data_IF_087894887749
#
_entry.id   IF_087894887749
#
_cell.length_a   1.000
_cell.length_b   1.000
_cell.length_c   1.000
_cell.angle_alpha   90.00
_cell.angle_beta   90.00
_cell.angle_gamma   90.00
#
_symmetry.space_group_name_H-M   'P 1'
#
loop_
_entity.id
_entity.type
_entity.pdbx_description
1 polymer ?
#
# COMPACT_ATOMS: atom_id res chain seq x y z
N UNK A 1 83.18 -27.17 -109.46
CA UNK A 1 83.22 -26.21 -109.08
C UNK A 1 84.79 -25.45 -109.68
N UNK A 2 84.60 -25.50 -110.72
CA UNK A 2 85.79 -24.18 -111.82
C UNK A 2 85.27 -22.63 -110.85
N UNK A 3 86.52 -22.58 -110.54
CA UNK A 3 86.47 -20.84 -109.63
C UNK A 3 86.39 -19.78 -110.89
N UNK A 4 85.96 -18.55 -111.12
CA UNK A 4 85.93 -17.82 -111.82
C UNK A 4 87.83 -17.71 -112.16
N UNK A 5 88.86 -17.52 -111.44
CA UNK A 5 90.19 -17.64 -111.64
C UNK A 5 90.43 -18.81 -112.00
N UNK A 6 90.29 -20.31 -111.72
CA UNK A 6 90.48 -20.96 -112.56
C UNK A 6 90.10 -21.24 -114.01
N UNK A 7 88.91 -20.59 -114.20
CA UNK A 7 88.27 -20.35 -116.02
C UNK A 7 89.70 -19.37 -116.53
N UNK A 8 90.23 -18.74 -115.54
CA UNK A 8 90.76 -17.67 -116.48
C UNK A 8 92.20 -17.99 -116.46
N UNK A 9 92.55 -18.54 -115.73
CA UNK A 9 94.03 -19.17 -115.25
C UNK A 9 94.10 -20.92 -116.86
N UNK A 10 93.14 -21.32 -117.11
CA UNK A 10 92.91 -22.16 -117.95
C UNK A 10 94.05 -22.07 -119.33
N UNK A 11 94.93 -23.25 -119.64
CA UNK A 11 95.48 -23.57 -120.58
C UNK A 11 95.10 -24.86 -121.47
N UNK A 12 95.23 -24.64 -122.42
CA UNK A 12 94.99 -25.95 -123.79
C UNK A 12 96.11 -26.20 -124.72
N UNK A 13 95.61 -27.62 -124.81
CA UNK A 13 97.01 -28.34 -125.45
C UNK A 13 96.89 -27.90 -126.91
N UNK A 14 98.49 -27.48 -127.80
CA UNK A 14 98.59 -27.08 -128.96
C UNK A 14 98.41 -28.34 -130.20
N UNK A 15 97.58 -28.51 -130.96
CA UNK A 15 97.81 -29.31 -132.04
C UNK A 15 98.45 -28.25 -133.36
N UNK A 16 98.54 -29.06 -134.37
CA UNK A 16 98.63 -28.45 -135.62
C UNK A 16 97.82 -27.57 -135.83
N UNK A 17 98.23 -26.40 -136.00
CA UNK A 17 97.30 -25.02 -136.46
C UNK A 17 96.54 -24.74 -135.38
N UNK A 18 96.57 -24.94 -134.03
CA UNK A 18 95.76 -24.61 -133.23
C UNK A 18 94.96 -25.30 -131.93
N UNK A 19 94.37 -24.91 -131.02
CA UNK A 19 93.98 -25.72 -129.75
C UNK A 19 93.66 -26.74 -129.83
N UNK A 20 93.63 -28.13 -129.18
CA UNK A 20 92.99 -29.26 -129.18
C UNK A 20 91.31 -29.16 -128.88
N UNK A 21 90.34 -29.03 -130.03
CA UNK A 21 89.07 -29.09 -130.14
C UNK A 21 88.37 -29.72 -129.04
N UNK A 22 89.11 -31.10 -128.91
CA UNK A 22 88.74 -31.69 -127.86
C UNK A 22 88.45 -31.56 -126.30
N UNK A 23 90.01 -31.09 -126.14
CA UNK A 23 90.32 -30.61 -124.73
C UNK A 23 89.21 -29.45 -124.58
N UNK A 24 89.25 -28.52 -125.39
CA UNK A 24 88.14 -27.24 -125.45
C UNK A 24 86.80 -27.60 -125.07
N UNK A 25 86.71 -28.47 -126.11
CA UNK A 25 84.88 -28.90 -125.59
C UNK A 25 84.79 -29.79 -124.79
N UNK A 26 85.50 -31.05 -123.84
CA UNK A 26 85.37 -31.02 -122.94
C UNK A 26 85.64 -30.23 -121.65
N UNK A 27 86.18 -29.43 -121.69
CA UNK A 27 85.95 -28.20 -120.73
C UNK A 27 85.04 -27.47 -120.74
N UNK A 28 84.77 -27.05 -122.25
CA UNK A 28 83.48 -26.39 -122.40
C UNK A 28 82.22 -27.31 -121.20
N UNK A 29 81.94 -28.08 -121.61
CA UNK A 29 80.95 -28.84 -121.08
C UNK A 29 81.44 -29.26 -119.52
N UNK A 30 82.10 -29.60 -119.53
CA UNK A 30 82.50 -29.27 -117.50
C UNK A 30 82.09 -27.84 -117.33
N UNK A 31 81.96 -26.34 -117.72
CA UNK A 31 82.22 -25.02 -117.63
C UNK A 31 80.67 -25.07 -117.64
N UNK A 32 80.13 -25.71 -118.62
CA UNK A 32 78.12 -25.50 -118.49
C UNK A 32 77.29 -26.60 -117.88
N UNK A 33 78.23 -27.57 -117.20
CA UNK A 33 77.66 -28.78 -115.92
C UNK A 33 78.05 -27.83 -115.15
N UNK A 34 79.39 -27.11 -114.54
CA UNK A 34 79.22 -26.04 -113.07
C UNK A 34 78.57 -25.41 -113.57
N UNK A 35 78.19 -23.96 -114.23
CA UNK A 35 77.51 -23.18 -114.62
C UNK A 35 76.11 -23.69 -114.51
N UNK A 36 75.69 -24.60 -114.89
CA UNK A 36 74.05 -24.69 -114.70
C UNK A 36 73.65 -25.14 -113.51
N UNK A 37 74.45 -26.14 -112.39
CA UNK A 37 74.90 -26.18 -111.36
C UNK A 37 74.44 -24.84 -110.67
N UNK A 38 75.25 -24.39 -110.91
CA UNK A 38 75.50 -22.60 -110.27
C UNK A 38 73.88 -21.55 -110.55
N UNK A 39 73.51 -22.13 -111.52
CA UNK A 39 72.14 -21.52 -112.13
C UNK A 39 70.81 -21.93 -111.08
N UNK A 40 71.20 -23.58 -111.13
CA UNK A 40 70.41 -24.37 -110.27
C UNK A 40 70.00 -23.99 -108.66
N UNK A 41 71.55 -24.03 -108.05
CA UNK A 41 71.49 -23.31 -106.64
C UNK A 41 71.09 -21.82 -106.37
N UNK A 42 70.83 -21.01 -107.52
CA UNK A 42 70.63 -19.73 -107.39
C UNK A 42 68.70 -19.91 -107.54
N UNK A 43 68.40 -20.44 -107.89
CA UNK A 43 67.46 -20.78 -108.13
C UNK A 43 66.43 -21.25 -107.03
N UNK A 44 67.29 -22.25 -106.77
CA UNK A 44 66.90 -22.67 -105.27
C UNK A 44 66.98 -22.22 -104.22
N UNK A 45 67.95 -21.79 -104.15
CA UNK A 45 68.42 -20.23 -102.94
C UNK A 45 67.34 -18.98 -103.07
N UNK A 46 66.80 -19.29 -104.22
CA UNK A 46 66.12 -17.74 -104.35
C UNK A 46 64.78 -18.12 -103.80
N UNK A 47 64.14 -19.31 -104.36
CA UNK A 47 63.03 -20.13 -103.79
C UNK A 47 62.91 -20.16 -102.27
N UNK A 48 64.04 -20.29 -101.51
CA UNK A 48 64.66 -20.69 -99.90
C UNK A 48 64.26 -19.45 -99.26
N UNK A 49 64.56 -18.29 -100.10
CA UNK A 49 64.66 -16.68 -99.80
C UNK A 49 62.95 -16.12 -99.79
N UNK A 50 62.78 -16.79 -100.60
CA UNK A 50 61.08 -16.19 -101.05
C UNK A 50 60.30 -16.92 -99.73
N UNK A 51 60.57 -18.20 -99.91
CA UNK A 51 59.90 -19.24 -98.64
C UNK A 51 59.98 -18.56 -97.35
N UNK A 52 61.16 -18.18 -96.94
CA UNK A 52 61.98 -17.76 -95.40
C UNK A 52 61.04 -16.57 -95.23
N UNK A 53 60.98 -15.65 -96.80
CA UNK A 53 60.41 -14.22 -96.29
C UNK A 53 58.82 -14.13 -95.74
N UNK A 54 58.05 -15.13 -96.78
CA UNK A 54 57.14 -15.53 -96.53
C UNK A 54 56.60 -16.01 -95.07
N UNK A 55 57.40 -16.88 -94.64
CA UNK A 55 56.89 -17.17 -93.11
C UNK A 55 57.68 -16.41 -92.25
N UNK A 56 58.47 -15.75 -92.37
CA UNK A 56 58.82 -14.75 -91.72
C UNK A 56 57.37 -13.55 -91.68
N UNK A 57 57.23 -12.88 -92.71
CA UNK A 57 56.06 -12.13 -92.64
C UNK A 57 54.63 -12.76 -91.88
N UNK A 58 54.40 -14.05 -92.07
CA UNK A 58 53.37 -14.24 -91.33
C UNK A 58 53.58 -14.62 -89.84
N UNK A 59 54.90 -14.37 -89.42
CA UNK A 59 55.14 -14.84 -88.14
C UNK A 59 54.86 -13.64 -87.89
N UNK A 60 55.63 -12.54 -88.05
CA UNK A 60 55.73 -11.22 -87.58
C UNK A 60 53.79 -10.69 -87.46
N UNK A 61 53.03 -10.88 -88.25
CA UNK A 61 51.46 -10.99 -88.32
C UNK A 61 50.93 -11.26 -86.74
N UNK A 62 51.28 -12.77 -87.15
CA UNK A 62 51.14 -13.32 -85.60
C UNK A 62 51.72 -13.12 -84.46
N UNK A 63 52.78 -12.60 -84.26
CA UNK A 63 53.37 -11.68 -83.12
C UNK A 63 52.48 -10.67 -83.09
N UNK A 64 52.38 -9.79 -83.84
CA UNK A 64 51.73 -8.33 -83.81
C UNK A 64 50.03 -8.23 -83.52
N UNK A 65 49.72 -9.57 -84.13
CA UNK A 65 47.93 -9.73 -83.32
C UNK A 65 47.80 -10.00 -81.78
N UNK A 66 48.97 -11.27 -81.61
CA UNK A 66 49.21 -11.58 -80.42
C UNK A 66 49.31 -9.84 -79.34
N UNK A 67 50.45 -9.61 -79.43
CA UNK A 67 50.82 -8.14 -79.06
C UNK A 67 49.39 -7.04 -78.53
N UNK A 68 48.70 -6.94 -79.93
CA UNK A 68 47.49 -6.09 -79.78
C UNK A 68 46.55 -6.85 -79.24
N UNK A 69 46.01 -8.25 -78.99
CA UNK A 69 45.20 -8.91 -77.84
C UNK A 69 45.67 -8.80 -76.40
N UNK A 70 46.93 -8.69 -76.79
CA UNK A 70 47.16 -8.82 -75.12
C UNK A 70 47.47 -7.30 -74.48
N UNK A 71 47.54 -6.85 -75.16
CA UNK A 71 47.41 -4.55 -74.90
C UNK A 71 46.14 -4.85 -74.63
N UNK A 72 45.13 -4.96 -75.47
CA UNK A 72 44.30 -4.77 -75.30
C UNK A 72 43.57 -5.64 -73.66
N UNK A 73 43.85 -6.98 -73.35
CA UNK A 73 43.74 -7.16 -72.14
C UNK A 73 44.13 -6.79 -71.06
N UNK A 74 45.45 -6.28 -70.97
CA UNK A 74 46.46 -5.72 -69.93
C UNK A 74 45.50 -4.54 -69.72
N UNK A 75 45.07 -3.54 -71.16
CA UNK A 75 44.18 -2.42 -70.41
C UNK A 75 42.94 -2.68 -69.89
N UNK A 76 41.89 -3.65 -70.16
CA UNK A 76 41.03 -3.82 -69.73
C UNK A 76 41.34 -4.08 -68.10
N UNK A 77 41.93 -5.13 -67.76
CA UNK A 77 42.52 -5.66 -66.53
C UNK A 77 43.38 -4.59 -65.59
N UNK A 78 43.80 -3.50 -66.44
CA UNK A 78 43.96 -1.95 -65.68
C UNK A 78 43.24 -1.27 -65.46
N UNK A 79 42.27 -1.37 -66.04
CA UNK A 79 41.25 -0.37 -65.81
C UNK A 79 40.18 -0.94 -65.36
N UNK A 80 39.82 -2.35 -65.06
CA UNK A 80 38.89 -3.29 -63.72
C UNK A 80 39.77 -3.06 -62.15
N UNK A 81 41.11 -3.30 -62.39
CA UNK A 81 41.96 -2.87 -61.13
C UNK A 81 41.73 -1.70 -60.47
N UNK A 82 41.78 -0.21 -61.29
CA UNK A 82 41.69 1.05 -61.04
C UNK A 82 40.07 1.07 -60.52
N UNK A 83 39.22 0.53 -61.03
CA UNK A 83 37.53 0.72 -60.64
C UNK A 83 37.42 -0.34 -59.18
N UNK A 84 38.09 -1.39 -59.25
CA UNK A 84 38.56 -2.04 -57.66
C UNK A 84 39.10 -1.18 -56.59
N UNK A 85 40.15 -0.66 -56.91
CA UNK A 85 41.03 0.28 -56.24
C UNK A 85 40.33 1.43 -55.53
N UNK A 86 39.55 2.48 -56.26
CA UNK A 86 38.36 3.26 -55.66
C UNK A 86 37.34 2.82 -54.58
N UNK A 87 37.19 1.28 -55.65
CA UNK A 87 35.40 0.78 -54.43
C UNK A 87 36.19 0.29 -53.51
N UNK A 88 37.20 -0.11 -53.22
CA UNK A 88 37.90 -0.44 -51.76
C UNK A 88 38.35 0.52 -50.55
N UNK A 89 38.64 2.03 -51.47
CA UNK A 89 38.98 3.19 -50.83
C UNK A 89 37.76 3.80 -50.95
N UNK A 90 36.55 3.52 -51.25
CA UNK A 90 35.30 3.87 -50.81
C UNK A 90 34.97 3.25 -49.32
N UNK A 91 34.76 1.64 -49.43
CA UNK A 91 34.52 1.12 -48.91
C UNK A 91 35.30 1.11 -47.55
N UNK A 92 36.77 1.22 -47.03
CA UNK A 92 37.29 1.89 -46.64
C UNK A 92 36.85 3.01 -45.38
N UNK A 93 36.77 4.02 -46.13
CA UNK A 93 36.36 5.55 -45.84
C UNK A 93 34.74 5.19 -44.98
N UNK A 94 33.92 4.42 -45.33
CA UNK A 94 32.55 4.02 -44.69
C UNK A 94 32.96 3.04 -43.36
N UNK A 95 33.93 2.46 -43.48
CA UNK A 95 34.15 1.55 -42.45
C UNK A 95 35.01 2.32 -41.33
N UNK A 96 35.49 3.42 -41.60
CA UNK A 96 36.22 4.78 -40.68
C UNK A 96 35.02 5.21 -40.13
N UNK A 97 34.51 5.88 -40.66
CA UNK A 97 33.01 6.76 -40.49
C UNK A 97 32.07 5.47 -39.93
N UNK A 98 31.58 4.61 -39.64
CA UNK A 98 31.06 3.68 -38.94
C UNK A 98 31.63 3.14 -37.96
N UNK A 99 33.01 2.89 -37.74
CA UNK A 99 34.00 2.58 -36.57
C UNK A 99 33.90 3.88 -35.64
N UNK A 100 33.82 4.89 -36.20
CA UNK A 100 33.26 6.32 -35.37
C UNK A 100 32.03 6.59 -34.46
N UNK A 101 31.37 5.90 -35.62
CA UNK A 101 30.17 6.09 -34.91
C UNK A 101 29.81 5.20 -33.98
N UNK A 102 30.07 3.66 -34.05
CA UNK A 102 30.06 2.64 -32.92
C UNK A 102 31.34 3.32 -31.68
N UNK A 103 32.32 3.91 -31.97
CA UNK A 103 32.87 4.56 -30.67
C UNK A 103 32.06 5.49 -29.77
N UNK A 104 31.66 6.45 -30.86
CA UNK A 104 30.86 7.37 -29.96
C UNK A 104 29.19 6.64 -29.45
N UNK A 105 28.62 5.79 -29.82
CA UNK A 105 27.45 4.94 -29.29
C UNK A 105 28.19 4.33 -28.07
N UNK A 106 29.04 3.76 -28.13
CA UNK A 106 29.99 2.77 -26.81
C UNK A 106 30.03 3.98 -25.49
N UNK A 107 30.49 5.21 -25.64
CA UNK A 107 30.90 6.06 -24.99
C UNK A 107 29.38 6.83 -24.23
N UNK A 108 28.24 6.98 -25.10
CA UNK A 108 26.69 7.55 -24.53
C UNK A 108 26.43 6.13 -24.62
N UNK A 109 26.73 4.64 -24.16
CA UNK A 109 25.58 3.67 -23.67
C UNK A 109 26.56 3.33 -21.81
N UNK A 110 27.68 3.98 -22.05
CA UNK A 110 28.82 4.23 -20.47
C UNK A 110 28.09 5.12 -20.06
N UNK A 111 27.96 6.50 -19.91
CA UNK A 111 27.59 7.34 -19.88
C UNK A 111 26.13 7.13 -19.27
N UNK A 112 24.92 5.88 -19.56
CA UNK A 112 23.17 5.51 -19.55
C UNK A 112 24.14 4.72 -18.76
N UNK A 113 24.92 3.73 -18.29
CA UNK A 113 24.96 2.90 -17.71
C UNK A 113 25.31 3.57 -16.02
N UNK A 114 26.22 4.16 -16.19
CA UNK A 114 26.57 5.19 -14.78
C UNK A 114 25.30 5.77 -14.52
N UNK A 115 24.67 6.64 -15.44
CA UNK A 115 23.39 7.52 -14.86
C UNK A 115 22.21 6.03 -14.04
N UNK A 116 21.91 4.79 -14.49
CA UNK A 116 21.21 4.13 -14.22
C UNK A 116 21.60 3.44 -12.51
N UNK A 117 22.70 3.21 -12.52
CA UNK A 117 23.56 3.06 -11.76
C UNK A 117 23.07 4.11 -10.34
N UNK A 118 23.62 5.46 -10.82
CA UNK A 118 23.47 6.22 -9.73
C UNK A 118 21.65 6.57 -9.46
N UNK A 119 20.56 5.96 -10.02
CA UNK A 119 19.17 6.17 -10.31
C UNK A 119 18.71 5.15 -9.50
N UNK A 120 19.12 4.08 -9.50
CA UNK A 120 19.11 3.21 -8.87
C UNK A 120 19.44 2.38 -7.20
N UNK A 121 20.65 3.18 -6.99
CA UNK A 121 21.09 3.46 -5.81
C UNK A 121 20.13 4.25 -5.02
N UNK A 122 19.79 5.76 -5.77
CA UNK A 122 19.05 7.07 -5.10
C UNK A 122 17.97 6.43 -4.65
N UNK A 123 16.75 5.49 -6.07
CA UNK A 123 16.09 4.36 -5.37
C UNK A 123 16.11 3.61 -4.20
N UNK A 124 17.10 2.73 -4.04
CA UNK A 124 17.18 2.06 -3.26
C UNK A 124 17.44 2.78 -1.93
N UNK A 125 17.86 4.02 -1.46
CA UNK A 125 17.77 4.65 -0.62
C UNK A 125 16.22 5.25 -0.24
N UNK A 126 15.74 5.76 -1.13
CA UNK A 126 14.79 6.37 -0.76
C UNK A 126 13.63 5.21 -0.47
N UNK A 127 13.55 3.92 -1.05
CA UNK A 127 12.90 2.59 -0.66
C UNK A 127 12.65 2.31 0.70
N UNK A 128 14.63 2.34 1.36
CA UNK A 128 14.63 2.39 2.78
C UNK A 128 14.25 3.22 3.51
N UNK A 129 14.04 4.79 3.34
CA UNK A 129 13.26 5.72 3.91
C UNK A 129 12.31 5.55 3.91
N UNK A 130 11.25 4.99 3.04
CA UNK A 130 10.03 4.56 2.46
C UNK A 130 9.54 3.50 4.00
N UNK A 131 10.22 2.77 3.88
CA UNK A 131 10.34 1.97 4.82
C UNK A 131 10.28 1.88 6.10
N UNK A 132 10.87 2.80 6.44
CA UNK A 132 11.14 2.93 7.91
C UNK A 132 10.21 3.92 8.37
N UNK A 133 9.73 5.14 7.38
CA UNK A 133 8.24 5.89 7.71
C UNK A 133 7.18 5.06 7.83
N UNK A 134 7.14 3.91 6.75
CA UNK A 134 5.44 3.30 6.52
C UNK A 134 5.79 2.30 8.29
N UNK A 135 7.09 1.90 9.58
CA UNK A 135 7.16 1.23 10.26
C UNK A 135 6.31 1.98 11.26
N UNK A 136 7.10 3.61 11.18
CA UNK A 136 6.47 4.82 11.98
C UNK A 136 5.17 4.98 12.31
N UNK A 137 4.51 5.33 11.05
CA UNK A 137 3.32 5.11 11.01
C UNK A 137 2.11 4.08 11.36
N UNK A 138 3.12 3.19 11.30
CA UNK A 138 2.02 1.73 11.84
C UNK A 138 2.32 2.10 13.62
N UNK A 139 3.41 2.37 14.16
CA UNK A 139 3.49 2.22 15.62
C UNK A 139 2.71 3.37 15.79
N UNK A 140 2.55 4.63 15.01
CA UNK A 140 1.88 5.73 16.05
C UNK A 140 0.75 5.59 15.73
N UNK A 141 0.20 4.72 14.81
CA UNK A 141 -1.18 4.19 14.18
C UNK A 141 -2.09 3.41 15.53
N UNK A 142 -1.09 2.58 15.67
CA UNK A 142 -1.31 1.18 17.21
C UNK A 142 -1.56 2.82 18.37
N UNK A 143 -0.78 3.16 18.43
CA UNK A 143 -0.81 4.46 19.80
C UNK A 143 -2.19 5.12 19.53
N UNK A 144 -2.11 5.64 19.09
CA UNK A 144 -3.05 6.46 18.44
C UNK A 144 -4.79 5.54 18.81
N UNK A 145 -4.68 4.49 18.40
CA UNK A 145 -5.90 3.34 18.69
C UNK A 145 -6.03 3.23 20.14
N UNK A 146 -5.02 2.59 20.53
CA UNK A 146 -4.93 2.80 22.07
C UNK A 146 -5.16 3.80 22.92
N UNK A 147 -4.91 4.88 22.70
CA UNK A 147 -5.57 6.33 23.31
C UNK A 147 -6.88 6.54 23.22
N UNK A 148 -7.55 6.35 21.90
CA UNK A 148 -9.15 7.00 21.76
C UNK A 148 -9.44 5.46 22.20
N UNK A 149 -9.32 4.32 22.15
CA UNK A 149 -9.77 3.05 23.55
C UNK A 149 -9.72 3.35 24.85
N UNK A 150 -8.59 4.00 25.36
CA UNK A 150 -8.69 4.27 26.71
C UNK A 150 -10.15 5.90 26.65
N UNK A 151 -9.76 6.47 25.58
CA UNK A 151 -10.62 7.57 26.43
C UNK A 151 -11.86 7.54 25.94
N UNK A 152 -12.56 7.08 25.23
CA UNK A 152 -13.87 5.73 24.98
C UNK A 152 -14.24 5.57 26.22
N UNK A 153 -13.48 4.66 26.84
CA UNK A 153 -13.70 4.01 27.84
C UNK A 153 -13.64 5.42 29.09
N UNK A 154 -12.90 6.20 29.41
CA UNK A 154 -13.30 7.33 30.15
C UNK A 154 -14.40 8.25 30.37
N UNK A 155 -15.02 8.62 28.52
CA UNK A 155 -16.21 8.88 28.26
C UNK A 155 -17.42 8.24 29.13
N UNK A 156 -17.34 6.90 28.99
CA UNK A 156 -18.06 5.78 29.15
C UNK A 156 -18.58 5.97 30.94
N UNK A 157 -16.95 5.74 31.47
CA UNK A 157 -17.27 6.02 32.41
C UNK A 157 -17.61 7.55 33.71
N UNK A 158 -17.27 8.28 32.78
CA UNK A 158 -17.94 9.74 33.07
C UNK A 158 -19.53 9.86 33.02
N UNK A 159 -19.96 9.57 31.61
CA UNK A 159 -21.61 9.20 31.53
C UNK A 159 -22.40 8.53 32.62
N UNK A 160 -21.50 7.33 33.12
CA UNK A 160 -21.95 6.45 34.06
C UNK A 160 -22.09 7.36 35.69
N UNK A 161 -21.01 7.49 35.63
CA UNK A 161 -21.23 9.08 36.66
C UNK A 161 -21.97 9.89 36.70
N UNK A 162 -22.10 10.64 35.73
CA UNK A 162 -23.10 11.67 35.64
C UNK A 162 -24.76 11.48 35.61
N UNK A 163 -24.87 9.87 35.29
CA UNK A 163 -26.58 9.45 35.52
C UNK A 163 -26.33 9.41 37.26
N UNK A 164 -25.46 8.29 37.53
CA UNK A 164 -25.66 8.26 39.31
C UNK A 164 -25.60 9.41 40.30
N UNK A 165 -25.01 10.80 39.96
CA UNK A 165 -25.48 11.83 40.41
C UNK A 165 -26.82 12.13 40.29
N UNK A 166 -26.94 12.06 39.10
CA UNK A 166 -28.82 12.65 38.81
C UNK A 166 -29.82 11.58 39.30
N UNK A 167 -29.14 10.10 39.45
CA UNK A 167 -30.14 9.17 40.37
C UNK A 167 -29.94 9.83 41.90
N UNK A 168 -28.94 10.23 41.92
CA UNK A 168 -28.68 10.63 43.72
C UNK A 168 -29.58 11.53 44.12
N UNK A 169 -29.72 12.41 43.13
CA UNK A 169 -30.21 14.17 43.61
C UNK A 169 -31.07 13.70 43.75
N UNK A 170 -32.21 13.15 42.34
CA UNK A 170 -33.79 12.46 42.05
C UNK A 170 -33.72 11.90 43.19
N UNK A 171 -32.84 11.03 43.81
CA UNK A 171 -33.73 10.41 45.23
C UNK A 171 -33.47 11.08 46.66
N UNK A 172 -32.59 12.20 46.55
CA UNK A 172 -32.31 13.24 47.90
C UNK A 172 -33.82 13.66 47.75
N UNK A 173 -34.34 14.33 46.51
CA UNK A 173 -34.81 15.27 46.35
C UNK A 173 -36.68 14.71 46.32
N UNK A 174 -36.90 13.09 45.94
CA UNK A 174 -37.96 12.84 46.40
C UNK A 174 -38.29 12.02 48.18
N UNK A 175 -36.66 12.18 48.61
CA UNK A 175 -36.69 11.32 50.00
C UNK A 175 -36.93 12.64 51.03
N UNK A 176 -36.69 13.98 50.79
CA UNK A 176 -36.95 15.09 51.12
C UNK A 176 -38.16 15.24 50.84
N UNK A 177 -38.92 15.07 49.49
CA UNK A 177 -40.65 15.74 49.75
C UNK A 177 -41.73 14.74 50.39
N UNK A 178 -41.19 13.50 50.14
CA UNK A 178 -41.87 12.46 51.17
C UNK A 178 -41.46 12.60 52.66
N UNK A 179 -40.19 12.84 52.90
CA UNK A 179 -40.18 12.97 54.59
C UNK A 179 -41.37 14.53 55.17
N UNK A 180 -41.00 15.71 53.93
CA UNK A 180 -41.71 16.58 54.13
C UNK A 180 -43.46 16.56 54.30
N UNK A 181 -43.70 15.42 53.60
CA UNK A 181 -45.26 14.76 53.36
C UNK A 181 -45.34 14.30 54.92
N UNK A 182 -44.69 13.19 55.27
CA UNK A 182 -44.65 12.43 56.33
C UNK A 182 -44.81 13.38 57.58
N UNK A 183 -44.20 14.13 57.85
CA UNK A 183 -44.22 15.10 58.90
C UNK A 183 -45.33 16.38 59.12
N UNK A 184 -45.77 16.52 57.40
CA UNK A 184 -46.84 17.32 57.92
C UNK A 184 -47.71 16.46 58.09
N UNK A 185 -48.26 15.27 57.51
CA UNK A 185 -49.38 14.27 57.80
C UNK A 185 -49.38 14.22 59.47
N UNK A 186 -47.97 13.58 60.27
CA UNK A 186 -48.04 13.29 61.44
C UNK A 186 -48.22 14.92 62.28
N UNK A 187 -47.75 15.75 62.11
CA UNK A 187 -48.27 16.89 62.87
C UNK A 187 -49.60 17.09 62.69
N UNK A 188 -50.52 17.09 62.05
CA UNK A 188 -51.89 16.98 61.32
C UNK A 188 -52.51 15.79 62.35
N UNK A 189 -52.56 14.76 62.52
CA UNK A 189 -52.85 13.75 62.96
C UNK A 189 -52.95 14.04 64.69
N UNK A 190 -51.33 14.90 65.10
CA UNK A 190 -51.40 14.95 66.40
C UNK A 190 -52.57 15.95 66.84
N UNK A 191 -52.64 17.15 66.04
CA UNK A 191 -53.57 18.06 66.15
C UNK A 191 -54.91 17.73 66.05
N UNK A 192 -55.36 16.93 65.53
CA UNK A 192 -56.47 16.28 65.56
C UNK A 192 -56.74 15.26 66.78
N UNK A 193 -56.31 14.40 67.05
CA UNK A 193 -55.96 13.72 68.35
C UNK A 193 -56.28 14.74 69.38
N UNK A 194 -54.86 15.67 69.48
CA UNK A 194 -55.36 16.89 70.82
C UNK A 194 -56.32 17.66 70.66
N UNK A 195 -56.69 17.60 69.64
CA UNK A 195 -58.44 18.18 69.12
C UNK A 195 -59.56 17.70 70.26
N UNK A 196 -59.66 16.27 70.01
CA UNK A 196 -60.44 15.06 70.32
C UNK A 196 -60.12 15.15 71.52
N UNK A 197 -59.12 14.98 72.53
CA UNK A 197 -59.27 14.73 73.45
C UNK A 197 -59.33 15.74 74.33
N UNK A 198 -59.18 16.77 73.85
CA UNK A 198 -59.99 18.42 74.25
C UNK A 198 -61.06 18.75 74.30
N UNK A 199 -61.71 18.08 73.25
CA UNK A 199 -62.96 18.07 73.30
C UNK A 199 -63.96 16.39 74.61
N UNK A 200 -63.51 15.66 74.50
CA UNK A 200 -63.77 15.10 75.47
C UNK A 200 -63.37 15.42 76.89
N UNK A 201 -62.31 16.20 77.14
CA UNK A 201 -62.15 16.55 78.52
C UNK A 201 -63.13 18.04 79.08
N UNK A 202 -63.30 18.85 77.72
CA UNK A 202 -64.43 19.75 77.99
C UNK A 202 -65.87 19.02 78.49
N UNK A 203 -66.25 17.76 77.63
CA UNK A 203 -67.47 17.54 77.79
C UNK A 203 -67.27 17.08 79.46
N UNK A 204 -66.63 15.95 79.59
CA UNK A 204 -66.72 15.65 80.84
C UNK A 204 -66.36 16.92 82.14
N UNK A 205 -65.83 18.36 81.46
CA UNK A 205 -65.61 19.06 82.60
C UNK A 205 -66.95 19.96 82.41
N UNK A 206 -67.91 19.57 81.57
CA UNK A 206 -69.10 20.56 81.33
C UNK A 206 -70.41 18.92 82.03
N UNK A 207 -70.08 18.03 82.34
CA UNK A 207 -70.78 16.69 82.70
C UNK A 207 -70.82 16.81 84.00
N UNK A 208 -69.48 16.67 84.77
CA UNK A 208 -69.36 16.77 86.10
C UNK A 208 -70.12 17.78 86.76
N UNK A 209 -70.04 18.93 86.94
CA UNK A 209 -70.55 19.63 87.64
C UNK A 209 -72.58 19.49 87.54
N UNK A 210 -73.16 19.46 86.79
CA UNK A 210 -74.45 18.68 86.69
C UNK A 210 -74.34 17.60 87.43
N UNK A 211 -73.48 16.51 87.05
CA UNK A 211 -73.70 15.13 87.82
C UNK A 211 -73.35 15.51 89.68
N UNK A 212 -72.43 16.42 89.61
CA UNK A 212 -72.50 17.11 91.49
C UNK A 212 -73.60 17.65 91.88
N UNK A 213 -74.62 18.41 91.22
CA UNK A 213 -75.72 18.96 91.61
C UNK A 213 -76.74 18.24 91.81
N UNK A 214 -77.11 17.14 90.58
CA UNK A 214 -77.78 16.08 90.70
C UNK A 214 -77.75 15.05 92.02
N UNK A 215 -76.45 14.88 92.36
CA UNK A 215 -76.02 13.86 93.69
C UNK A 215 -76.46 14.66 94.88
N UNK A 216 -75.97 16.22 94.67
CA UNK A 216 -76.60 17.18 95.56
C UNK A 216 -77.72 17.24 96.08
N UNK A 217 -78.71 17.25 95.07
CA UNK A 217 -80.19 16.93 95.21
C UNK A 217 -80.40 16.34 96.12
N UNK A 218 -80.20 14.91 95.10
CA UNK A 218 -80.51 13.91 95.72
C UNK A 218 -79.97 13.38 97.29
N UNK A 219 -78.78 14.08 97.68
CA UNK A 219 -78.47 13.86 99.25
C UNK A 219 -79.51 14.48 99.81
N UNK A 220 -79.54 15.37 99.56
CA UNK A 220 -81.13 16.49 99.87
C UNK A 220 -82.11 15.73 100.22
N UNK A 221 -82.68 14.90 98.94
CA UNK A 221 -84.11 14.25 99.28
C UNK A 221 -83.88 13.15 100.15
N UNK A 222 -82.51 12.50 99.99
CA UNK A 222 -82.30 11.36 100.52
C UNK A 222 -82.50 12.13 102.50
N UNK A 223 -81.59 13.04 102.73
CA UNK A 223 -81.72 13.15 104.36
C UNK A 223 -83.01 13.90 104.60
N UNK A 224 -83.87 14.26 103.71
CA UNK A 224 -85.24 14.84 103.75
C UNK A 224 -86.35 13.89 104.08
N UNK A 225 -86.02 12.90 103.56
CA UNK A 225 -86.87 11.53 103.46
C UNK A 225 -86.13 10.57 104.89
N UNK A 226 -84.96 10.58 104.82
CA UNK A 226 -84.54 10.08 106.38
C UNK A 226 -85.26 11.09 107.56
N UNK A 227 -85.18 12.29 107.75
CA UNK A 227 -85.95 13.37 108.60
C UNK A 227 -87.31 13.01 108.76
N UNK A 228 -87.84 12.93 107.96
CA UNK A 228 -89.47 12.38 107.51
C UNK A 228 -89.68 11.16 107.98
N UNK A 229 -88.46 10.12 107.92
CA UNK A 229 -89.02 9.00 108.37
C UNK A 229 -88.80 8.91 110.30
N UNK A 230 -87.50 9.49 110.58
CA UNK A 230 -87.55 9.86 111.71
C UNK A 230 -88.74 10.68 112.72
N UNK A 231 -89.35 11.43 112.12
CA UNK A 231 -90.31 12.07 112.49
C UNK A 231 -91.97 11.33 113.07
N UNK A 232 -91.55 10.39 111.84
CA UNK A 232 -92.82 9.44 111.79
C UNK A 232 -92.35 8.97 113.33
N UNK A 233 -91.49 8.03 113.34
CA UNK A 233 -91.02 7.63 114.54
C UNK A 233 -91.41 7.99 115.75
N UNK A 234 -90.54 9.28 115.66
CA UNK A 234 -91.15 10.28 116.71
C UNK A 234 -92.69 10.51 116.95
N UNK A 235 -93.51 10.89 116.27
CA UNK A 235 -94.99 10.12 116.40
C UNK A 235 -95.58 9.21 117.06
N UNK A 236 -94.88 8.10 116.02
CA UNK A 236 -95.36 6.60 116.96
C UNK A 236 -94.60 6.62 118.19
N UNK A 237 -93.46 6.98 118.64
CA UNK A 237 -93.31 6.89 120.39
C UNK A 237 -94.39 8.06 121.23
N UNK A 238 -94.47 8.99 120.58
CA UNK A 238 -95.48 9.52 121.85
C UNK A 238 -97.08 9.81 121.56
N UNK A 239 -97.55 8.89 120.58
CA UNK A 239 -98.72 7.68 120.36
C UNK A 239 -98.43 6.40 121.29
N UNK A 240 -96.86 6.09 121.45
CA UNK A 240 -96.60 4.97 122.62
C UNK A 240 -96.47 5.71 124.27
N UNK A 241 -96.27 7.15 124.52
CA UNK A 241 -96.57 7.85 125.76
C UNK A 241 -97.54 7.76 126.56
N UNK A 242 -98.61 8.01 125.58
CA UNK A 242 -100.26 8.34 126.17
C UNK A 242 -101.04 6.88 126.31
N UNK A 243 -100.73 5.61 126.40
CA UNK A 243 -101.65 4.84 126.25
C UNK A 243 -100.87 4.03 127.81
N UNK A 244 -100.01 4.44 129.07
CA UNK A 244 -99.50 4.01 129.87
C UNK A 244 -100.02 4.85 131.05
N UNK A 245 -100.99 5.24 131.52
CA UNK A 245 -101.19 6.70 132.49
C UNK A 245 -102.97 5.78 132.86
N UNK A 246 -103.49 4.38 132.66
CA UNK A 246 -104.70 4.13 133.18
C UNK A 246 -104.90 2.82 133.60
N UNK A 247 -103.80 2.58 134.50
CA UNK A 247 -104.44 0.86 135.47
C UNK A 247 -103.48 1.63 136.91
N UNK A 248 -104.72 1.89 137.93
CA UNK A 248 -104.01 1.68 139.40
C UNK A 248 -104.60 0.56 140.17
N UNK A 249 -103.73 0.45 141.38
CA UNK A 249 -104.26 -0.43 142.17
C UNK A 249 -103.79 -1.97 142.86
N UNK A 250 -102.90 -2.17 143.66
CA UNK A 250 -103.80 -2.01 145.15
C UNK A 250 -102.39 -1.35 146.34
N UNK A 251 -102.99 -1.04 147.02
CA UNK A 251 -102.66 -0.31 148.58
C UNK A 251 -101.93 -1.66 149.40
N UNK A 252 -100.96 -1.81 150.16
CA UNK A 252 -100.59 -2.48 151.22
C UNK A 252 -99.15 -2.30 152.09
N UNK A 253 -98.86 -1.42 152.64
CA UNK A 253 -98.08 -1.75 153.83
C UNK A 253 -96.60 -1.79 153.86
N UNK A 254 -95.76 -0.67 154.65
CA UNK A 254 -94.64 -0.99 155.46
C UNK A 254 -93.95 -1.55 155.61
N UNK A 255 -92.71 -1.41 155.69
CA UNK A 255 -91.85 -1.45 156.69
C UNK A 255 -90.26 -0.25 156.78
N UNK A 256 -90.93 1.06 157.16
CA UNK A 256 -90.19 1.47 158.72
C UNK A 256 -88.23 1.09 158.26
N UNK A 257 -87.24 2.58 158.35
CA UNK A 257 -86.86 2.67 158.96
C UNK A 257 -85.41 3.64 158.88
N UNK A 258 -85.24 4.62 159.19
CA UNK A 258 -84.39 5.46 159.83
C UNK A 258 -82.93 5.27 158.78
N UNK A 259 -82.59 6.59 158.83
CA UNK A 259 -81.75 7.37 159.49
C UNK A 259 -80.46 8.70 158.40
N UNK A 260 -81.09 9.98 159.05
CA UNK A 260 -79.51 10.47 158.81
C UNK A 260 -79.87 11.30 157.02
#
# INVERSE_FOLDING_TARGET
MLTPQAIKDQEFQVKFRGYDAIEVKSYLELLAEDFFDLLEQNRVHKEAIESLVTEQEKFEDEVRVGQEDTDESNSKIQEECKQKDEEIEKLKVEGEELKESVANLEEENSSYIEKIAELEEQSSFDNEAMAEEEKEIAELRKELQLVEEKNEALVKEELDFKKTIVAAQSFADNLRQTSEQEARTLVEEAKVEVKKLRGEANAELSRLPKEIEELQLKKIQVHDELKALLHSYMEKLDDSSDLFQSIQLPDGEDMDQDKI
#
